data_IF_727059382117
#
_entry.id   IF_727059382117
#
_cell.length_a   1.000
_cell.length_b   1.000
_cell.length_c   1.000
_cell.angle_alpha   90.00
_cell.angle_beta   90.00
_cell.angle_gamma   90.00
#
_symmetry.space_group_name_H-M   'P 1'
#
loop_
_entity.id
_entity.type
_entity.pdbx_description
1 polymer ?
#
# COMPACT_ATOMS: atom_id res chain seq x y z
N UNK A 1 5.11 0.24 16.74
CA UNK A 1 6.09 -0.20 15.78
C UNK A 1 6.85 0.69 16.10
N UNK A 2 7.98 0.32 16.32
CA UNK A 2 9.59 1.21 16.20
C UNK A 2 10.21 1.62 15.44
N UNK A 3 10.85 2.91 15.39
CA UNK A 3 11.31 3.36 14.25
C UNK A 3 11.52 3.02 13.36
N UNK A 4 12.52 2.25 13.76
CA UNK A 4 13.37 1.50 12.69
C UNK A 4 12.27 0.20 12.34
N UNK A 5 10.95 -0.46 12.73
CA UNK A 5 10.18 -0.87 11.85
C UNK A 5 9.40 -0.07 10.45
N UNK A 6 9.02 1.21 11.05
CA UNK A 6 8.49 1.82 9.99
C UNK A 6 9.36 2.52 8.72
N UNK A 7 10.17 2.71 9.08
CA UNK A 7 11.35 2.98 7.87
C UNK A 7 11.45 1.87 7.14
N UNK A 8 11.56 0.29 7.25
CA UNK A 8 11.22 -0.45 6.58
C UNK A 8 10.19 -1.08 6.04
N UNK A 9 9.33 -0.55 6.62
CA UNK A 9 7.99 -1.15 6.24
C UNK A 9 7.67 -0.15 4.72
N UNK A 10 7.82 1.49 5.03
CA UNK A 10 7.69 2.40 4.24
C UNK A 10 8.40 1.92 2.95
N UNK A 11 9.57 1.64 3.22
CA UNK A 11 10.87 1.08 2.44
C UNK A 11 10.20 0.09 1.32
N UNK A 12 9.84 -1.08 1.95
CA UNK A 12 9.26 -2.22 1.30
C UNK A 12 7.82 -1.83 0.21
N UNK A 13 7.01 -0.87 0.85
CA UNK A 13 5.82 -0.61 0.19
C UNK A 13 6.25 0.34 -0.69
N UNK A 14 7.10 0.92 -1.17
CA UNK A 14 7.38 2.04 -2.63
C UNK A 14 8.25 0.55 -3.42
N UNK A 15 8.98 -0.03 -3.12
CA UNK A 15 8.93 -0.97 -3.69
C UNK A 15 8.16 -1.63 -4.42
N UNK A 16 7.50 -2.35 -3.79
CA UNK A 16 6.40 -3.10 -3.99
C UNK A 16 5.26 -2.45 -4.87
N UNK A 17 4.93 -1.14 -4.98
CA UNK A 17 4.38 -0.32 -5.19
C UNK A 17 4.99 0.28 -6.63
N UNK A 18 5.99 0.31 -6.42
CA UNK A 18 7.02 0.22 -8.02
C UNK A 18 6.84 -1.06 -8.86
N UNK A 19 7.00 -1.96 -8.35
CA UNK A 19 7.00 -3.05 -8.57
C UNK A 19 5.41 -3.75 -9.65
N UNK A 20 4.22 -3.46 -8.68
CA UNK A 20 2.65 -3.76 -9.45
C UNK A 20 2.68 -2.49 -10.16
N UNK A 21 3.45 -1.42 -10.28
CA UNK A 21 3.16 -0.25 -11.37
C UNK A 21 3.48 -0.73 -12.32
N UNK A 22 4.36 -1.32 -12.74
CA UNK A 22 5.30 -2.03 -13.81
C UNK A 22 4.66 -3.49 -14.10
N UNK A 23 3.93 -4.00 -13.14
CA UNK A 23 3.21 -5.27 -13.57
C UNK A 23 1.84 -5.44 -12.67
N UNK A 24 0.85 -5.19 -12.78
CA UNK A 24 -0.05 -5.48 -12.15
C UNK A 24 -0.85 -6.82 -11.94
N UNK A 25 -0.43 -7.95 -12.37
CA UNK A 25 -0.92 -9.08 -12.27
C UNK A 25 0.19 -9.60 -10.71
N UNK A 26 1.39 -8.98 -10.05
CA UNK A 26 2.23 -8.90 -9.06
C UNK A 26 1.43 -8.77 -7.66
N UNK A 27 0.29 -8.27 -7.99
CA UNK A 27 -0.60 -7.92 -6.53
C UNK A 27 -1.20 -8.80 -5.91
N UNK A 28 -1.66 -9.98 -6.77
CA UNK A 28 -2.03 -11.31 -6.90
C UNK A 28 -0.57 -12.47 -5.28
N UNK A 29 0.23 -11.88 -5.40
CA UNK A 29 1.38 -12.20 -4.64
C UNK A 29 1.82 -11.84 -3.38
N UNK A 30 0.78 -10.66 -3.20
CA UNK A 30 1.15 -9.79 -1.55
C UNK A 30 0.64 -10.67 -0.54
N UNK A 31 0.54 -10.31 0.47
CA UNK A 31 0.10 -9.93 1.57
C UNK A 31 -1.51 -9.19 1.28
N UNK A 32 -2.36 -9.48 2.16
CA UNK A 32 -3.80 -8.94 1.61
C UNK A 32 -3.66 -7.23 2.57
N UNK A 33 -2.51 -6.98 3.85
CA UNK A 33 -2.21 -5.52 3.98
C UNK A 33 -1.17 -4.95 2.97
N UNK A 34 -0.13 -5.69 2.32
CA UNK A 34 0.93 -5.22 1.19
C UNK A 34 -0.25 -4.97 0.08
N UNK A 35 -1.16 -5.88 -0.18
CA UNK A 35 -2.05 -5.19 -1.00
C UNK A 35 -2.95 -4.02 -0.95
N UNK A 36 -3.39 -4.16 -0.26
CA UNK A 36 -4.18 -2.92 0.06
C UNK A 36 -3.66 -1.17 0.46
N UNK A 37 -2.47 -1.53 0.79
CA UNK A 37 -1.20 -0.45 1.09
C UNK A 37 -0.83 -0.04 -0.08
N UNK A 38 -0.39 -0.63 -1.27
CA UNK A 38 -0.08 -0.61 -2.58
C UNK A 38 -1.07 -0.23 -3.53
N UNK A 39 -2.67 -0.64 -3.69
CA UNK A 39 -3.62 -0.37 -4.35
C UNK A 39 -4.15 1.02 -3.49
N UNK A 40 -3.71 1.82 -2.26
CA UNK A 40 -3.95 2.85 -2.00
C UNK A 40 -2.80 3.95 -2.56
N UNK A 41 -1.93 3.31 -2.42
CA UNK A 41 -0.90 4.43 -3.34
C UNK A 41 -0.43 4.49 -4.36
N UNK A 42 -1.34 3.87 -4.93
CA UNK A 42 -1.46 3.91 -6.44
C UNK A 42 -2.19 4.37 -7.48
N UNK A 43 -3.32 4.52 -5.64
CA UNK A 43 -4.60 5.28 -6.16
C UNK A 43 -5.74 3.84 -7.15
N UNK A 44 -4.97 2.69 -7.30
CA UNK A 44 -6.00 1.91 -8.11
C UNK A 44 -6.47 0.75 -7.32
N UNK A 45 -7.67 1.03 -6.95
CA UNK A 45 -8.61 0.07 -5.91
C UNK A 45 -9.22 -1.13 -6.82
N UNK A 46 -9.30 -0.68 -8.05
CA UNK A 46 -9.71 -1.88 -9.00
C UNK A 46 -8.58 -2.81 -9.04
N UNK A 47 -7.18 -3.08 -8.49
CA UNK A 47 -6.82 -4.29 -8.32
C UNK A 47 -7.18 -5.30 -7.49
N UNK A 48 -7.88 -4.85 -6.11
CA UNK A 48 -8.81 -5.55 -5.25
C UNK A 48 -9.81 -5.78 -5.27
N UNK A 49 -10.52 -7.04 -4.64
CA UNK A 49 -11.12 -8.06 -5.00
C UNK A 49 -12.72 -7.02 -4.82
N UNK A 50 -13.91 -7.12 -5.47
CA UNK A 50 -15.41 -6.33 -5.26
C UNK A 50 -15.71 -5.73 -4.41
N UNK A 51 -15.47 -6.41 -2.76
CA UNK A 51 -16.09 -6.00 -1.73
C UNK A 51 -15.43 -5.21 -0.87
N UNK A 52 -13.88 -4.98 -1.63
CA UNK A 52 -12.84 -3.88 -0.93
C UNK A 52 -12.57 -2.73 -1.45
N UNK A 53 -13.70 -2.18 -2.47
CA UNK A 53 -12.99 -0.90 -3.64
C UNK A 53 -13.28 0.32 -3.02
N UNK A 54 -13.61 0.53 -1.95
CA UNK A 54 -14.15 1.82 -1.06
C UNK A 54 -12.77 2.14 -0.22
N UNK A 55 -12.15 2.83 -0.74
CA UNK A 55 -10.83 3.62 0.26
C UNK A 55 -10.83 3.66 1.43
N UNK A 56 -11.93 3.71 2.41
CA UNK A 56 -12.09 3.92 3.63
C UNK A 56 -12.11 2.48 4.63
N UNK A 57 -12.85 1.75 3.90
CA UNK A 57 -13.24 0.26 4.20
C UNK A 57 -11.27 -0.09 4.35
N UNK A 58 -10.49 0.31 2.95
CA UNK A 58 -9.23 -0.69 2.74
C UNK A 58 -8.49 0.40 4.23
N UNK A 59 -8.59 1.21 4.67
CA UNK A 59 -7.76 2.08 5.32
C UNK A 59 -8.25 1.45 6.66
N UNK A 60 -9.42 1.68 7.09
CA UNK A 60 -9.99 0.61 8.27
C UNK A 60 -9.29 -0.22 8.70
N UNK A 61 -9.11 -1.48 7.65
CA UNK A 61 -8.54 -2.72 8.01
C UNK A 61 -7.04 -2.99 7.62
N UNK A 62 -6.37 -1.91 7.08
CA UNK A 62 -4.91 -1.41 7.41
C UNK A 62 -4.35 -0.93 8.96
N UNK A 63 -5.40 -0.78 9.07
CA UNK A 63 -4.92 0.10 11.25
C UNK A 63 -3.84 1.23 10.86
N UNK A 64 -3.65 1.98 11.76
CA UNK A 64 -3.02 2.86 12.10
C UNK A 64 -1.30 3.24 11.57
N UNK A 65 -0.82 2.26 11.59
CA UNK A 65 0.33 1.65 11.75
C UNK A 65 0.50 1.72 10.43
N UNK A 66 0.01 1.07 9.51
CA UNK A 66 0.23 1.01 7.85
C UNK A 66 -0.95 2.14 7.36
N UNK A 67 -1.42 2.70 7.85
CA UNK A 67 -2.03 4.38 7.24
C UNK A 67 -0.71 5.05 7.23
N UNK A 68 -0.09 5.07 8.36
CA UNK A 68 0.76 6.03 8.22
C UNK A 68 2.33 5.70 7.88
N UNK A 69 2.25 4.83 6.94
CA UNK A 69 3.30 4.09 6.27
C UNK A 69 3.24 4.07 5.30
N UNK A 70 1.51 4.49 4.87
CA UNK A 70 1.39 4.49 3.03
C UNK A 70 1.36 5.57 3.02
N UNK A 71 0.58 6.90 4.04
CA UNK A 71 0.61 8.27 3.85
C UNK A 71 1.84 9.06 3.98
N UNK A 72 2.77 8.68 4.16
CA UNK A 72 4.41 9.03 4.23
C UNK A 72 5.05 9.47 2.48
N UNK A 73 5.15 7.93 1.81
CA UNK A 73 5.64 7.94 1.25
C UNK A 73 4.15 8.45 -0.13
N UNK A 74 3.15 8.92 0.18
CA UNK A 74 2.41 9.42 -0.75
C UNK A 74 2.98 11.13 -0.94
N UNK A 75 2.82 11.33 0.68
CA UNK A 75 2.95 12.67 0.82
C UNK A 75 4.77 13.10 0.20
N UNK A 76 5.24 12.13 0.09
CA UNK A 76 6.41 12.00 -0.20
C UNK A 76 6.56 12.72 -2.09
N UNK A 77 5.58 12.05 -2.39
CA UNK A 77 5.49 11.45 -3.77
C UNK A 77 6.84 10.51 -4.11
N UNK A 78 6.19 9.45 -3.65
CA UNK A 78 7.26 8.61 -3.91
C UNK A 78 7.45 8.14 -5.18
N UNK A 79 6.60 8.45 -6.48
CA UNK A 79 6.74 7.96 -7.78
C UNK A 79 7.87 9.37 -8.28
N UNK A 80 8.38 10.29 -7.94
CA UNK A 80 10.25 10.75 -8.10
C UNK A 80 11.04 10.23 -7.76
#
# INVERSE_FOLDING_TARGET
>A
MGVNEFFRLRARLVELARSVDADPARIGVLSTGEACAVALLLGRLDLLDSDERHPLDVLDRLGANWEKAVRDPHASGWQQ
#
